data_IF_451000678242
#
_entry.id   IF_451000678242
#
_cell.length_a   1.000
_cell.length_b   1.000
_cell.length_c   1.000
_cell.angle_alpha   90.00
_cell.angle_beta   90.00
_cell.angle_gamma   90.00
#
_symmetry.space_group_name_H-M   'P 1'
#
loop_
_entity.id
_entity.type
_entity.pdbx_description
1 polymer ?
#
# COMPACT_ATOMS: atom_id res chain seq x y z
N UNK A 1 -2.18 -12.94 -2.89
CA UNK A 1 -3.28 -13.20 -1.85
C UNK A 1 -4.53 -12.40 -1.90
N UNK A 2 -4.11 -11.15 -1.69
CA UNK A 2 -5.58 -10.05 -1.83
C UNK A 2 -6.52 -9.85 -3.02
N UNK A 3 -6.14 -10.04 -4.08
CA UNK A 3 -7.13 -10.42 -5.07
C UNK A 3 -7.89 -12.12 -4.96
N UNK A 4 -7.46 -13.08 -4.51
CA UNK A 4 -7.64 -14.60 -4.29
C UNK A 4 -8.55 -13.99 -3.08
N UNK A 5 -7.81 -13.41 -1.95
CA UNK A 5 -9.29 -13.26 -0.59
C UNK A 5 -10.32 -12.51 -0.99
N UNK A 6 -10.95 -11.64 -2.21
CA UNK A 6 -11.38 -11.08 -2.46
C UNK A 6 -12.42 -11.58 -3.21
N UNK A 7 -12.09 -13.08 -3.77
CA UNK A 7 -12.58 -13.52 -5.28
C UNK A 7 -12.49 -12.55 -6.93
N UNK A 8 -11.33 -11.48 -6.51
CA UNK A 8 -11.36 -11.20 -7.53
C UNK A 8 -10.06 -11.25 -8.78
N UNK A 9 -9.43 -12.58 -8.69
CA UNK A 9 -8.35 -13.18 -9.41
C UNK A 9 -8.46 -13.10 -11.11
N UNK A 10 -10.16 -12.90 -11.32
CA UNK A 10 -10.49 -12.57 -12.80
C UNK A 10 -9.92 -10.98 -13.39
N UNK A 11 -9.45 -10.31 -12.41
CA UNK A 11 -8.72 -8.95 -12.79
C UNK A 11 -7.43 -8.82 -12.34
N UNK A 12 -6.71 -9.56 -12.20
CA UNK A 12 -5.54 -9.58 -12.08
C UNK A 12 -4.87 -10.20 -13.71
N UNK A 13 -5.60 -10.90 -14.79
CA UNK A 13 -5.01 -10.95 -16.43
C UNK A 13 -6.08 -9.90 -16.89
N UNK A 14 -5.59 -10.09 -17.83
CA UNK A 14 -6.11 -9.26 -19.06
C UNK A 14 -6.58 -9.92 -19.91
N UNK A 15 -7.84 -9.85 -20.98
CA UNK A 15 -8.89 -10.53 -21.65
C UNK A 15 -8.19 -11.33 -22.81
N UNK A 16 -6.54 -11.24 -22.55
CA UNK A 16 -5.75 -12.47 -23.36
C UNK A 16 -5.29 -13.28 -22.64
N UNK A 17 -5.85 -13.29 -21.24
CA UNK A 17 -5.08 -14.57 -20.51
C UNK A 17 -3.91 -14.15 -20.16
N UNK A 18 -3.20 -13.29 -20.37
CA UNK A 18 -1.75 -12.89 -19.76
C UNK A 18 -1.93 -12.25 -18.19
N UNK A 19 -1.17 -12.50 -17.58
CA UNK A 19 -0.87 -11.79 -16.17
C UNK A 19 -0.71 -10.14 -16.34
N UNK A 20 -1.85 -9.39 -15.97
CA UNK A 20 -1.39 -7.45 -15.97
C UNK A 20 0.05 -6.67 -15.51
N UNK A 21 0.86 -6.36 -16.12
CA UNK A 21 1.98 -5.33 -15.39
C UNK A 21 1.14 -5.22 -14.04
N UNK A 22 2.48 -4.71 -13.15
CA UNK A 22 2.60 -4.80 -11.82
C UNK A 22 1.54 -3.48 -11.50
N UNK A 23 2.56 -2.21 -12.42
CA UNK A 23 1.95 -1.03 -12.20
C UNK A 23 0.14 -1.02 -12.23
N UNK A 24 -0.21 -1.85 -12.98
CA UNK A 24 -1.83 -2.01 -13.21
C UNK A 24 -1.93 -2.35 -12.22
N UNK A 25 -2.19 -3.36 -11.94
CA UNK A 25 -2.24 -4.34 -10.48
C UNK A 25 -2.66 -3.29 -9.26
N UNK A 26 -1.21 -2.29 -9.15
CA UNK A 26 -1.10 -1.72 -8.06
C UNK A 26 -2.70 -0.76 -8.40
N UNK A 27 -2.72 0.15 -9.53
CA UNK A 27 -3.74 1.14 -10.14
C UNK A 27 -5.03 0.37 -9.58
N UNK A 28 -5.51 -0.74 -10.31
CA UNK A 28 -7.03 -1.61 -9.90
C UNK A 28 -6.96 -1.89 -8.61
N UNK A 29 -5.62 -1.90 -7.75
CA UNK A 29 -6.15 -2.16 -6.03
C UNK A 29 -6.20 -0.66 -5.39
N UNK A 30 -6.03 0.17 -5.72
CA UNK A 30 -6.06 1.22 -4.92
C UNK A 30 -7.60 1.75 -5.83
N UNK A 31 -8.29 1.17 -6.87
CA UNK A 31 -9.39 2.05 -7.28
C UNK A 31 -10.77 1.18 -7.20
N UNK A 32 -10.36 0.14 -6.32
CA UNK A 32 -11.42 -1.21 -6.06
C UNK A 32 -11.92 -0.63 -4.84
N UNK A 33 -13.09 -0.70 -4.51
CA UNK A 33 -13.91 -1.03 -2.78
C UNK A 33 -13.98 -1.72 -2.47
N UNK A 34 -13.80 -3.11 -2.55
CA UNK A 34 -12.98 -4.30 -2.02
C UNK A 34 -12.01 -3.84 -1.03
N UNK A 35 -11.22 -3.50 -1.21
CA UNK A 35 -9.51 -3.20 -1.29
C UNK A 35 -9.41 -2.13 -0.96
N UNK A 36 -10.80 -1.16 -0.51
CA UNK A 36 -10.29 0.42 -0.39
C UNK A 36 -9.92 0.34 1.59
N UNK A 37 -8.72 1.47 1.55
CA UNK A 37 -8.60 1.33 2.89
C UNK A 37 -9.47 2.62 3.36
N UNK A 38 -8.91 2.53 4.93
CA UNK A 38 -9.93 3.42 5.77
C UNK A 38 -9.35 4.89 5.63
N UNK A 39 -10.18 5.76 5.62
CA UNK A 39 -9.95 7.74 5.29
C UNK A 39 -8.63 7.65 6.15
N UNK A 40 -8.50 7.26 7.64
CA UNK A 40 -7.25 7.43 8.45
C UNK A 40 -5.74 6.90 7.68
N UNK A 41 -5.93 5.56 6.94
CA UNK A 41 -5.66 4.66 6.44
C UNK A 41 -4.06 5.74 5.63
N UNK A 42 -5.43 5.86 4.44
CA UNK A 42 -5.45 6.93 3.18
C UNK A 42 -4.22 8.39 3.59
N UNK A 43 -5.05 9.20 4.55
CA UNK A 43 -4.09 10.04 5.03
C UNK A 43 -2.70 10.24 5.84
N UNK A 44 -2.88 8.67 6.61
CA UNK A 44 -1.23 8.28 6.81
C UNK A 44 -0.13 7.82 5.88
N UNK A 45 -0.89 7.55 4.71
CA UNK A 45 0.16 7.45 3.62
C UNK A 45 0.64 8.27 2.60
N UNK A 46 0.60 9.14 2.92
CA UNK A 46 1.47 10.38 2.22
C UNK A 46 2.15 10.55 2.93
N UNK A 47 2.18 10.60 4.23
CA UNK A 47 3.34 11.28 5.34
C UNK A 47 4.17 9.82 4.80
N UNK A 48 4.20 8.26 5.04
CA UNK A 48 4.89 7.22 4.85
C UNK A 48 5.37 7.53 2.94
N UNK A 49 4.48 8.06 2.11
CA UNK A 49 5.75 8.25 1.33
C UNK A 49 6.56 9.28 1.27
N UNK A 50 5.83 10.38 1.57
CA UNK A 50 6.70 11.63 1.91
C UNK A 50 8.42 11.32 2.75
N UNK A 51 7.73 10.91 3.79
CA UNK A 51 9.30 10.22 4.68
C UNK A 51 10.26 9.05 3.53
N UNK A 52 9.51 7.94 2.93
CA UNK A 52 10.05 7.42 2.44
C UNK A 52 10.98 8.13 1.13
N UNK A 53 9.93 9.01 -0.05
CA UNK A 53 10.76 10.09 -0.50
C UNK A 53 12.23 11.05 0.45
N UNK A 54 11.89 11.43 1.04
CA UNK A 54 13.06 12.30 1.55
C UNK A 54 14.00 11.29 2.16
N UNK A 55 13.64 9.95 2.73
CA UNK A 55 15.03 8.86 2.82
C UNK A 55 16.02 8.91 2.08
N UNK A 56 15.22 8.77 0.42
CA UNK A 56 15.36 7.88 -0.57
C UNK A 56 16.68 8.90 -1.43
N UNK A 57 15.64 9.87 -1.30
CA UNK A 57 16.30 11.08 -2.44
C UNK A 57 16.69 12.11 -2.19
N UNK A 58 16.56 12.82 -0.94
CA UNK A 58 17.50 14.18 -0.70
C UNK A 58 18.67 13.62 0.40
N UNK A 59 20.27 14.00 -0.59
CA UNK A 59 20.63 13.60 -0.11
C UNK A 59 21.18 14.39 1.09
N UNK A 60 20.51 15.71 1.48
CA UNK A 60 20.62 16.01 3.31
C UNK A 60 19.96 15.53 3.82
N UNK A 61 19.17 14.89 4.18
CA UNK A 61 18.16 13.97 4.74
C UNK A 61 18.77 12.77 4.91
N UNK A 62 19.02 12.34 6.16
CA UNK A 62 19.20 11.16 6.94
C UNK A 62 18.42 11.24 8.15
N UNK A 63 17.30 9.58 7.44
CA UNK A 63 16.27 9.22 8.56
C UNK A 63 16.71 8.68 9.57
N UNK A 64 16.50 9.12 10.93
CA UNK A 64 16.77 8.70 12.06
C UNK A 64 16.03 8.03 12.60
N UNK A 65 16.05 7.40 13.68
CA UNK A 65 15.31 6.09 14.18
C UNK A 65 13.77 7.37 14.79
N UNK A 66 14.24 8.39 15.30
CA UNK A 66 13.24 9.40 15.69
C UNK A 66 12.63 9.84 14.92
N UNK A 67 12.49 10.26 13.81
CA UNK A 67 11.71 10.22 12.38
C UNK A 67 10.60 9.69 12.35
N UNK A 68 11.35 8.39 12.78
CA UNK A 68 10.02 6.89 12.02
C UNK A 68 9.22 6.69 13.21
N UNK A 69 9.74 6.65 14.97
CA UNK A 69 9.20 6.96 15.95
C UNK A 69 7.71 7.72 16.43
N UNK A 70 7.96 8.89 15.36
CA UNK A 70 6.95 10.15 15.64
C UNK A 70 5.99 9.43 15.15
N UNK A 71 6.39 8.44 13.87
CA UNK A 71 5.25 8.02 12.86
C UNK A 71 4.78 6.82 12.69
N UNK A 72 5.22 6.04 14.00
CA UNK A 72 5.20 4.51 13.89
C UNK A 72 3.62 4.18 14.32
N UNK A 73 2.79 4.51 14.88
CA UNK A 73 1.71 4.06 14.77
C UNK A 73 0.80 4.22 13.85
N UNK A 74 1.27 5.57 13.19
CA UNK A 74 0.62 5.54 11.80
C UNK A 74 0.90 4.59 10.51
N UNK A 75 1.85 4.21 10.52
CA UNK A 75 2.90 3.33 9.47
C UNK A 75 1.84 2.04 9.95
N UNK A 76 2.20 1.78 11.39
CA UNK A 76 1.38 0.17 11.92
C UNK A 76 0.10 -0.02 11.15
N UNK A 77 -0.74 0.96 11.74
CA UNK A 77 -2.22 1.35 11.39
C UNK A 77 -2.59 0.76 9.54
N UNK A 78 -1.36 1.37 8.57
CA UNK A 78 -1.33 1.14 7.27
C UNK A 78 -1.03 -0.45 6.84
N UNK A 79 -0.06 -1.11 7.86
CA UNK A 79 0.55 -1.81 7.41
C UNK A 79 -0.77 -2.92 7.49
N UNK A 80 -1.24 -2.74 8.85
CA UNK A 80 -2.48 -4.38 9.57
C UNK A 80 -3.67 -3.57 8.74
N UNK A 81 -4.16 -3.10 8.02
CA UNK A 81 -5.07 -2.59 7.20
C UNK A 81 -4.54 -3.49 6.17
N UNK A 82 -3.88 -3.07 5.03
CA UNK A 82 -3.11 -4.01 4.02
C UNK A 82 -3.43 -5.92 4.61
N UNK A 83 -2.50 -6.12 5.55
CA UNK A 83 -2.53 -7.40 5.79
C UNK A 83 -3.98 -7.86 6.37
N UNK A 84 -4.77 -7.40 6.89
CA UNK A 84 -6.28 -7.64 6.50
C UNK A 84 -7.04 -8.03 5.76
N UNK A 85 -6.61 -7.07 4.84
CA UNK A 85 -7.22 -6.68 2.99
C UNK A 85 -6.44 -8.45 2.56
N UNK A 86 -5.33 -8.24 2.84
CA UNK A 86 -4.44 -9.25 1.62
C UNK A 86 -5.10 -11.17 2.47
N UNK A 87 -5.92 -11.10 3.99
CA UNK A 87 -5.92 -12.32 4.25
C UNK A 87 -4.94 -12.97 4.83
N UNK A 88 -3.63 -12.30 5.32
CA UNK A 88 -2.62 -12.91 6.18
C UNK A 88 -2.75 -12.46 7.81
N UNK A 89 -3.86 -11.54 8.29
CA UNK A 89 -4.28 -11.37 9.19
C UNK A 89 -5.60 -11.52 9.50
#
# INVERSE_FOLDING_TARGET
MTFKNHSLEHKIKNPNGNYEMLSVLVSKAINSKPLDLTRSCKANREKLVEKGHLSAYNPFYTARQKDIEVEQLKFRQIFQALMHKSGVL
#
